data_IF_608722185784
#
_entry.id   IF_608722185784
#
_cell.length_a   1.000
_cell.length_b   1.000
_cell.length_c   1.000
_cell.angle_alpha   90.00
_cell.angle_beta   90.00
_cell.angle_gamma   90.00
#
_symmetry.space_group_name_H-M   'P 1'
#
loop_
_entity.id
_entity.type
_entity.pdbx_description
1 polymer ?
#
# COMPACT_ATOMS: atom_id res chain seq x y z
N UNK A 1 -28.67 -13.06 35.12
CA UNK A 1 -29.10 -14.36 33.67
C UNK A 1 -28.70 -13.74 32.23
N UNK A 2 -28.19 -12.36 32.21
CA UNK A 2 -27.30 -12.02 31.38
C UNK A 2 -25.87 -12.57 30.69
N UNK A 3 -25.14 -12.96 32.43
CA UNK A 3 -24.00 -13.00 32.20
C UNK A 3 -23.51 -14.72 31.77
N UNK A 4 -24.08 -15.71 31.75
CA UNK A 4 -24.20 -16.82 31.30
C UNK A 4 -24.82 -17.03 29.61
N UNK A 5 -25.48 -16.04 29.18
CA UNK A 5 -25.61 -15.40 27.82
C UNK A 5 -24.65 -15.33 26.97
N UNK A 6 -24.62 -14.33 27.44
CA UNK A 6 -22.60 -13.79 27.10
C UNK A 6 -21.52 -14.64 26.82
N UNK A 7 -21.18 -15.15 28.04
CA UNK A 7 -20.23 -16.58 28.32
C UNK A 7 -20.48 -17.53 27.17
N UNK A 8 -22.04 -17.84 26.56
CA UNK A 8 -21.80 -18.81 25.55
C UNK A 8 -21.48 -17.91 24.43
N UNK A 9 -22.15 -16.99 24.18
CA UNK A 9 -21.98 -16.24 22.68
C UNK A 9 -20.54 -15.92 22.44
N UNK A 10 -20.01 -15.66 23.96
CA UNK A 10 -18.66 -16.14 23.52
C UNK A 10 -17.82 -17.22 23.18
N UNK A 11 -18.02 -17.92 23.45
CA UNK A 11 -17.50 -19.16 23.56
C UNK A 11 -18.24 -19.63 21.52
N UNK A 12 -19.06 -19.48 21.29
CA UNK A 12 -20.17 -19.70 19.72
C UNK A 12 -18.65 -18.81 18.94
N UNK A 13 -18.47 -17.63 19.30
CA UNK A 13 -17.75 -16.53 18.18
C UNK A 13 -16.17 -17.47 18.21
N UNK A 14 -15.88 -18.06 19.67
CA UNK A 14 -14.40 -18.13 19.37
C UNK A 14 -14.38 -19.76 18.40
N UNK A 15 -15.43 -20.62 18.85
CA UNK A 15 -15.65 -22.05 17.89
C UNK A 15 -15.57 -21.49 16.47
N UNK A 16 -16.46 -20.51 15.94
CA UNK A 16 -16.50 -20.13 14.16
C UNK A 16 -15.70 -19.37 14.06
N UNK A 17 -14.51 -18.43 14.89
CA UNK A 17 -12.99 -18.24 14.30
C UNK A 17 -12.13 -19.49 14.15
N UNK A 18 -12.55 -20.17 14.97
CA UNK A 18 -11.51 -21.58 15.04
C UNK A 18 -11.95 -22.03 13.62
N UNK A 19 -13.12 -22.71 13.39
CA UNK A 19 -13.24 -23.11 12.23
C UNK A 19 -13.12 -22.50 10.82
N UNK A 20 -13.93 -20.97 10.66
CA UNK A 20 -13.44 -19.98 9.91
C UNK A 20 -11.32 -20.27 9.12
N UNK A 21 -10.79 -20.32 10.60
CA UNK A 21 -9.61 -20.32 10.22
C UNK A 21 -8.82 -21.56 9.33
N UNK A 22 -9.43 -22.42 9.87
CA UNK A 22 -9.53 -24.11 9.02
C UNK A 22 -9.71 -23.91 7.46
N UNK A 23 -10.96 -23.16 7.48
CA UNK A 23 -11.66 -23.23 5.87
C UNK A 23 -10.57 -22.82 4.78
N UNK A 24 -9.73 -22.07 5.51
CA UNK A 24 -8.73 -21.48 4.52
C UNK A 24 -7.74 -21.90 3.67
N UNK A 25 -7.33 -23.55 4.52
CA UNK A 25 -6.46 -24.20 4.33
C UNK A 25 -5.72 -24.34 5.81
N UNK A 26 -5.06 -25.63 6.06
CA UNK A 26 -4.18 -26.02 7.24
C UNK A 26 -3.17 -26.91 6.85
N UNK A 27 -1.88 -26.57 7.90
CA UNK A 27 -0.93 -27.49 7.85
C UNK A 27 -0.29 -28.41 8.66
N UNK A 28 -0.21 -29.70 8.60
CA UNK A 28 -0.27 -30.73 9.25
C UNK A 28 1.81 -30.32 9.68
N UNK A 29 1.93 -30.11 10.92
CA UNK A 29 2.77 -30.48 11.70
C UNK A 29 3.36 -31.77 12.17
N UNK A 30 4.53 -32.46 12.44
CA UNK A 30 4.60 -33.25 13.39
C UNK A 30 5.23 -32.59 14.56
N UNK A 31 4.43 -33.30 16.18
CA UNK A 31 5.09 -32.53 16.95
C UNK A 31 6.58 -33.71 17.38
N UNK A 32 6.68 -33.23 18.53
CA UNK A 32 8.11 -34.05 19.15
C UNK A 32 7.50 -35.47 19.76
N UNK A 33 6.64 -35.45 20.25
CA UNK A 33 6.31 -36.65 20.34
C UNK A 33 5.48 -37.59 19.14
N UNK A 34 5.75 -37.34 17.91
CA UNK A 34 5.06 -37.79 16.87
C UNK A 34 3.66 -37.76 16.08
N UNK A 35 3.15 -36.92 17.03
CA UNK A 35 1.64 -37.38 16.17
C UNK A 35 1.48 -35.48 15.41
N UNK A 36 0.85 -36.15 14.13
CA UNK A 36 0.26 -34.56 13.37
C UNK A 36 -0.51 -33.94 13.99
N UNK A 37 0.00 -32.32 13.97
CA UNK A 37 -0.68 -31.63 14.47
C UNK A 37 -1.24 -30.51 13.20
N UNK A 38 -2.74 -29.96 13.08
CA UNK A 38 -3.04 -29.36 11.89
C UNK A 38 -2.98 -28.26 12.61
N UNK A 39 -2.64 -27.51 11.82
CA UNK A 39 -2.57 -25.92 12.30
C UNK A 39 -3.35 -24.54 11.22
N UNK A 40 -3.92 -23.94 11.15
CA UNK A 40 -4.63 -23.03 10.39
C UNK A 40 -3.35 -22.33 9.47
N UNK A 41 -3.27 -22.53 8.30
CA UNK A 41 -2.28 -21.48 7.76
C UNK A 41 -2.03 -20.18 7.64
N UNK A 42 -1.55 -19.27 8.71
CA UNK A 42 -1.39 -18.17 8.73
C UNK A 42 -0.97 -17.65 7.17
N UNK A 43 -1.82 -17.24 6.55
CA UNK A 43 -1.60 -16.40 5.18
C UNK A 43 -1.12 -14.96 5.93
N UNK A 44 0.13 -14.18 5.39
CA UNK A 44 0.11 -13.05 5.52
C UNK A 44 -0.10 -12.35 4.20
N UNK A 45 -0.73 -10.94 4.62
CA UNK A 45 -1.15 -10.07 3.29
C UNK A 45 -0.30 -9.92 2.43
N UNK A 46 -0.29 -10.12 1.26
CA UNK A 46 0.82 -10.41 0.66
C UNK A 46 -0.04 -9.19 -0.40
N UNK A 47 1.03 -7.95 0.12
CA UNK A 47 0.58 -6.70 -0.96
C UNK A 47 0.73 -7.11 -2.52
N UNK A 48 -0.28 -6.58 -3.23
CA UNK A 48 -0.01 -7.30 -4.78
C UNK A 48 1.08 -6.25 -5.08
N UNK A 49 2.32 -6.64 -5.40
CA UNK A 49 3.76 -6.04 -5.94
C UNK A 49 3.38 -5.27 -7.63
N UNK A 50 2.36 -6.18 -8.39
CA UNK A 50 1.76 -5.59 -9.03
C UNK A 50 1.23 -4.21 -9.06
N UNK A 51 0.22 -3.70 -8.13
CA UNK A 51 -0.64 -2.85 -7.53
C UNK A 51 0.32 -1.45 -7.14
N UNK A 52 1.57 -1.86 -6.61
CA UNK A 52 2.46 -1.02 -5.99
C UNK A 52 3.08 -0.66 -7.25
N UNK A 53 3.45 -1.19 -8.21
CA UNK A 53 3.93 -0.44 -9.41
C UNK A 53 3.66 -0.41 -9.98
N UNK A 54 1.96 -0.15 -10.38
CA UNK A 54 0.75 0.96 -11.44
C UNK A 54 0.94 1.97 -10.48
N UNK A 55 1.33 2.33 -9.15
CA UNK A 55 0.93 3.01 -8.62
C UNK A 55 2.49 4.09 -8.46
N UNK A 56 3.22 3.22 -8.35
CA UNK A 56 4.71 4.05 -8.42
C UNK A 56 4.77 4.57 -10.13
N UNK A 57 4.33 4.15 -10.79
CA UNK A 57 4.33 4.08 -12.78
C UNK A 57 3.03 5.51 -12.96
N UNK A 58 1.79 5.25 -11.84
CA UNK A 58 0.64 6.67 -11.96
C UNK A 58 1.38 8.00 -11.66
N UNK A 59 2.31 7.67 -10.18
CA UNK A 59 3.24 8.96 -9.81
C UNK A 59 3.73 9.70 -10.66
N UNK A 60 4.46 8.71 -10.90
CA UNK A 60 5.50 9.08 -11.95
C UNK A 60 4.91 9.85 -13.06
N UNK A 61 4.21 9.27 -13.50
CA UNK A 61 3.21 9.49 -14.71
C UNK A 61 2.96 11.13 -14.49
N UNK A 62 1.66 11.39 -13.14
CA UNK A 62 1.15 12.68 -13.11
C UNK A 62 2.53 13.46 -13.05
N UNK A 63 4.12 13.19 -12.30
CA UNK A 63 4.85 14.56 -12.07
C UNK A 63 5.29 14.71 -13.36
N UNK A 64 5.01 14.16 -14.27
CA UNK A 64 5.92 14.34 -15.76
C UNK A 64 4.70 15.04 -16.77
N UNK A 65 3.53 14.92 -16.19
CA UNK A 65 2.79 15.75 -16.74
C UNK A 65 2.28 17.27 -16.04
N UNK A 66 2.64 17.53 -14.83
CA UNK A 66 2.74 18.54 -14.25
C UNK A 66 3.79 19.52 -14.67
N UNK A 67 5.18 18.76 -15.02
CA UNK A 67 6.11 19.42 -15.58
C UNK A 67 6.01 19.65 -16.81
N UNK A 68 6.03 18.90 -17.73
CA UNK A 68 5.20 19.33 -18.86
C UNK A 68 4.62 20.27 -19.43
N UNK A 69 3.48 20.43 -18.39
CA UNK A 69 2.66 21.31 -18.55
C UNK A 69 2.82 22.78 -18.29
N UNK A 70 3.69 22.62 -16.78
CA UNK A 70 4.06 24.06 -15.71
C UNK A 70 5.69 24.50 -16.88
N UNK A 71 6.04 23.46 -17.20
CA UNK A 71 7.61 24.09 -17.61
C UNK A 71 8.33 23.34 -16.47
N UNK A 72 10.17 23.45 -16.58
CA UNK A 72 11.07 22.92 -15.55
C UNK A 72 11.12 24.78 -14.69
N UNK A 73 11.19 25.76 -15.23
CA UNK A 73 11.10 27.35 -14.42
C UNK A 73 10.08 27.40 -13.05
N UNK A 74 9.23 27.23 -13.84
CA UNK A 74 7.61 26.93 -13.04
C UNK A 74 7.32 26.28 -12.04
N UNK A 75 7.61 25.04 -12.41
CA UNK A 75 7.87 23.65 -11.41
C UNK A 75 8.66 24.05 -10.30
N UNK A 76 9.99 24.02 -10.74
CA UNK A 76 11.38 24.09 -9.21
C UNK A 76 10.16 25.47 -8.39
N UNK A 77 9.89 26.43 -9.21
CA UNK A 77 9.31 27.68 -8.23
C UNK A 77 8.58 27.09 -7.58
N UNK A 78 7.32 26.33 -7.72
CA UNK A 78 6.31 25.74 -6.96
C UNK A 78 6.57 24.64 -5.97
N UNK A 79 7.91 23.64 -6.62
CA UNK A 79 8.73 23.12 -5.47
C UNK A 79 9.48 23.87 -4.00
N UNK A 80 9.98 24.97 -4.77
CA UNK A 80 10.67 26.11 -3.92
C UNK A 80 9.53 26.64 -2.46
N UNK A 81 8.32 27.06 -3.04
CA UNK A 81 7.62 27.63 -2.48
C UNK A 81 6.72 26.08 -1.35
N UNK A 82 6.50 25.03 -1.91
CA UNK A 82 6.27 24.01 -1.34
C UNK A 82 7.34 23.76 -0.04
N UNK A 83 8.56 23.93 -0.26
CA UNK A 83 9.71 23.35 0.71
C UNK A 83 9.40 24.59 1.86
N UNK A 84 8.95 26.25 1.78
CA UNK A 84 8.77 27.10 2.61
C UNK A 84 7.23 26.69 3.35
N UNK A 85 6.60 25.77 2.98
CA UNK A 85 5.48 26.09 4.03
C UNK A 85 5.40 24.80 5.24
N UNK A 86 4.31 24.48 5.60
CA UNK A 86 4.03 23.18 6.34
C UNK A 86 4.38 22.22 6.18
N UNK A 87 4.51 21.30 7.20
CA UNK A 87 5.53 19.98 7.43
C UNK A 87 4.73 19.02 6.31
N UNK A 88 3.71 19.68 6.07
CA UNK A 88 2.72 18.30 4.72
C UNK A 88 3.04 18.57 3.62
N UNK A 89 3.11 20.11 3.59
CA UNK A 89 4.09 20.98 1.87
C UNK A 89 5.53 20.17 2.04
N UNK A 90 6.17 20.45 3.08
CA UNK A 90 7.43 19.93 2.84
C UNK A 90 7.73 18.64 2.63
N UNK A 91 6.72 17.81 3.03
CA UNK A 91 6.70 16.27 2.67
C UNK A 91 6.11 16.12 0.91
N UNK A 92 5.37 17.16 0.78
CA UNK A 92 5.47 16.91 -0.61
C UNK A 92 6.67 17.66 -1.57
N UNK A 93 7.02 18.97 -1.46
CA UNK A 93 7.97 19.48 -2.32
C UNK A 93 9.46 18.15 -1.95
N UNK A 94 9.71 17.09 -1.22
CA UNK A 94 10.52 16.32 -1.28
C UNK A 94 10.30 15.16 -2.30
N UNK A 95 9.09 14.87 -2.22
CA UNK A 95 8.38 13.49 -2.88
C UNK A 95 8.00 14.00 -4.39
N UNK A 96 8.47 15.56 -5.16
CA UNK A 96 8.01 15.86 -5.87
C UNK A 96 9.04 16.50 -6.55
N UNK A 97 10.34 16.12 -5.95
CA UNK A 97 11.68 16.16 -7.01
C UNK A 97 11.90 15.91 -8.47
N UNK A 98 12.04 16.20 -9.40
CA UNK A 98 12.13 15.73 -10.87
C UNK A 98 13.20 14.66 -10.70
N UNK A 99 12.72 13.47 -10.87
CA UNK A 99 13.82 12.52 -11.01
C UNK A 99 13.74 11.96 -12.29
N UNK A 100 15.15 11.30 -12.96
CA UNK A 100 15.61 11.49 -14.70
C UNK A 100 14.40 10.67 -15.49
N UNK A 101 13.68 9.53 -14.78
CA UNK A 101 12.31 9.32 -15.45
C UNK A 101 11.22 10.03 -16.16
N UNK A 102 10.63 10.99 -14.58
CA UNK A 102 10.04 12.01 -14.72
C UNK A 102 10.80 13.33 -15.86
N UNK A 103 11.84 13.30 -15.77
CA UNK A 103 12.24 14.41 -17.18
C UNK A 103 12.09 13.99 -18.63
N UNK A 104 12.37 12.79 -18.37
CA UNK A 104 12.54 12.11 -20.11
C UNK A 104 11.17 11.80 -20.30
N UNK A 105 10.05 11.49 -19.55
CA UNK A 105 8.68 11.49 -19.95
C UNK A 105 7.57 13.13 -19.86
N UNK A 106 8.32 13.68 -19.59
CA UNK A 106 7.72 15.04 -19.72
C UNK A 106 8.21 15.72 -21.48
N UNK A 107 9.60 15.45 -21.45
CA UNK A 107 10.16 16.14 -22.58
C UNK A 107 8.96 14.73 -23.90
N UNK A 108 8.87 14.06 -23.80
CA UNK A 108 7.81 13.11 -25.00
C UNK A 108 6.40 13.77 -24.49
N UNK A 109 5.68 14.38 -23.09
CA UNK A 109 4.29 14.35 -22.95
C UNK A 109 4.05 15.87 -23.39
N UNK A 110 5.50 16.64 -23.23
CA UNK A 110 5.03 18.29 -23.34
C UNK A 110 5.04 18.92 -25.27
N UNK A 111 5.32 17.84 -26.51
CA UNK A 111 4.59 18.54 -27.43
C UNK A 111 2.87 17.76 -27.68
N UNK A 112 2.54 17.31 -26.75
CA UNK A 112 1.18 16.24 -27.05
C UNK A 112 0.38 17.88 -26.23
N UNK A 113 0.78 17.95 -25.45
CA UNK A 113 -0.16 19.06 -23.95
C UNK A 113 0.28 20.01 -24.37
N UNK A 114 1.02 20.61 -25.12
CA UNK A 114 1.00 22.30 -25.49
C UNK A 114 -0.12 22.56 -26.72
#
# INVERSE_FOLDING_TARGET
MSDVRQGFQTRLRSISRKRARFERGYVGKVGRDGLIVFKPRRRMPIIPLRGLLYLVLGFVFFKAVVLAHLGSVTYEERIALLAEGSHVEQAGALVMQPDPLTLIMARYLAPVLR
#
